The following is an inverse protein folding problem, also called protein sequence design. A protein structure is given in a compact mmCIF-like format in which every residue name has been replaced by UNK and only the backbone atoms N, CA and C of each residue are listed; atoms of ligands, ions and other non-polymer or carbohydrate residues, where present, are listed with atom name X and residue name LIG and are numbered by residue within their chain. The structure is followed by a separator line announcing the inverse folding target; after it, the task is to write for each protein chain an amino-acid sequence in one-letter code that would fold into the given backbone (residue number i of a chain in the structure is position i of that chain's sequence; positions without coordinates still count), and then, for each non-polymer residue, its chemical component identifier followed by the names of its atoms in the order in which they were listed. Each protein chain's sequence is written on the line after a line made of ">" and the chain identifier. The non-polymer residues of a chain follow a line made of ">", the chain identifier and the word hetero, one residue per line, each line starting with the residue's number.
data_IF_907476977145
#
_entry.id   IF_907476977145
#
_cell.length_a   1.000
_cell.length_b   1.000
_cell.length_c   1.000
_cell.angle_alpha   90.00
_cell.angle_beta   90.00
_cell.angle_gamma   90.00
#
_symmetry.space_group_name_H-M   'P 1'
#
loop_
_entity.id
_entity.type
_entity.pdbx_description
1 polymer ?
#
# COMPACT_ATOMS: atom_id res chain seq x y z
N UNK A 1 -20.86 14.36 21.85
CA UNK A 1 -20.68 13.09 20.83
C UNK A 1 -20.50 13.67 19.21
N UNK A 2 -21.62 13.91 18.90
CA UNK A 2 -21.80 14.13 17.02
C UNK A 2 -21.20 15.69 16.83
N UNK A 3 -21.31 16.66 17.49
CA UNK A 3 -20.15 17.32 17.52
C UNK A 3 -18.48 17.40 17.01
N UNK A 4 -18.49 16.51 17.89
CA UNK A 4 -16.76 15.78 18.20
C UNK A 4 -16.74 15.06 16.78
N UNK A 5 -17.75 14.08 16.14
CA UNK A 5 -17.61 13.56 15.33
C UNK A 5 -17.10 14.68 14.04
N UNK A 6 -18.51 15.65 14.27
CA UNK A 6 -18.02 16.68 12.91
C UNK A 6 -16.99 17.27 12.91
N UNK A 7 -16.47 17.37 13.99
CA UNK A 7 -15.55 18.07 14.12
C UNK A 7 -14.42 17.71 13.50
N UNK A 8 -14.02 16.41 13.63
CA UNK A 8 -13.07 15.10 13.38
C UNK A 8 -13.32 15.05 12.09
N UNK A 9 -14.47 14.85 11.12
CA UNK A 9 -14.76 15.07 9.51
C UNK A 9 -14.56 16.30 8.99
N UNK A 10 -14.82 17.10 9.73
CA UNK A 10 -14.42 18.37 9.18
C UNK A 10 -13.19 18.53 8.83
N UNK A 11 -12.30 18.59 10.08
CA UNK A 11 -10.96 18.77 10.22
C UNK A 11 -10.52 17.61 8.91
N UNK A 12 -10.86 16.34 8.59
CA UNK A 12 -10.13 15.60 7.81
C UNK A 12 -10.50 15.79 6.58
N UNK A 13 -11.48 16.58 6.34
CA UNK A 13 -11.93 16.95 4.21
C UNK A 13 -11.29 18.39 4.55
N UNK A 14 -11.10 19.32 5.28
CA UNK A 14 -10.29 20.51 5.15
C UNK A 14 -9.06 20.07 5.18
N UNK A 15 -8.52 19.34 6.06
CA UNK A 15 -6.91 18.24 5.61
C UNK A 15 -6.70 18.06 4.53
N UNK A 16 -7.61 17.38 3.83
CA UNK A 16 -7.72 16.68 2.43
C UNK A 16 -7.42 17.50 1.66
N UNK A 17 -7.34 18.69 1.18
CA UNK A 17 -7.48 19.82 0.15
C UNK A 17 -7.99 19.89 -0.88
N UNK A 18 -8.92 18.35 -0.77
CA UNK A 18 -9.59 17.73 -2.24
C UNK A 18 -10.35 19.14 -2.95
N UNK A 19 -11.28 20.30 -1.80
CA UNK A 19 -12.04 20.83 -2.53
C UNK A 19 -11.27 22.27 -3.47
N UNK A 20 -10.05 22.63 -2.94
CA UNK A 20 -9.25 23.79 -3.61
C UNK A 20 -8.85 22.59 -4.76
N UNK A 21 -8.16 21.52 -4.97
CA UNK A 21 -8.22 20.72 -6.45
C UNK A 21 -9.38 20.43 -7.20
N UNK A 22 -10.63 20.23 -6.56
CA UNK A 22 -12.27 20.47 -7.28
C UNK A 22 -12.47 21.69 -7.13
N UNK A 23 -12.00 22.76 -7.25
CA UNK A 23 -12.92 23.84 -6.76
C UNK A 23 -14.26 24.61 -7.38
N UNK A 24 -14.52 23.73 -8.62
CA UNK A 24 -16.41 23.91 -8.63
C UNK A 24 -17.38 22.49 -8.30
N UNK A 25 -16.95 21.82 -7.47
CA UNK A 25 -17.39 20.78 -6.42
C UNK A 25 -17.85 21.89 -5.34
N UNK A 26 -19.17 21.79 -5.01
CA UNK A 26 -19.91 21.77 -3.70
C UNK A 26 -19.19 21.15 -2.39
N UNK A 27 -19.19 22.48 -1.82
CA UNK A 27 -18.69 21.67 -0.59
C UNK A 27 -19.99 21.22 0.48
N UNK A 28 -20.02 19.61 0.58
CA UNK A 28 -21.97 19.49 1.25
C UNK A 28 -21.13 19.12 2.48
N UNK A 29 -19.60 19.05 3.15
CA UNK A 29 -19.31 17.73 4.02
C UNK A 29 -20.27 18.28 5.33
N UNK A 30 -21.34 19.41 5.72
CA UNK A 30 -21.84 19.15 6.95
C UNK A 30 -23.23 18.85 7.08
N UNK A 31 -23.32 19.12 5.32
CA UNK A 31 -24.91 18.61 5.40
C UNK A 31 -25.00 17.03 5.05
N UNK A 32 -24.06 16.43 4.84
CA UNK A 32 -24.34 15.35 4.51
C UNK A 32 -23.58 14.05 5.65
N UNK A 33 -23.35 15.19 6.83
CA UNK A 33 -23.26 14.30 7.84
C UNK A 33 -24.33 14.19 8.50
N UNK A 34 -25.03 15.21 8.64
CA UNK A 34 -26.77 15.64 9.01
C UNK A 34 -26.90 14.17 8.53
N UNK A 35 -26.65 13.87 6.87
CA UNK A 35 -27.35 12.24 6.58
C UNK A 35 -26.58 11.35 7.18
N UNK A 36 -25.62 11.08 7.20
CA UNK A 36 -24.80 10.15 8.26
C UNK A 36 -25.50 9.95 9.88
N UNK A 37 -26.03 11.01 10.63
CA UNK A 37 -26.51 11.31 11.78
C UNK A 37 -28.25 10.69 11.85
N UNK A 38 -28.78 11.34 10.43
CA UNK A 38 -30.40 10.54 10.45
C UNK A 38 -30.42 9.08 10.09
N UNK A 39 -28.83 8.51 9.47
CA UNK A 39 -29.42 7.34 9.09
C UNK A 39 -28.77 5.96 10.15
N UNK A 40 -27.74 6.93 11.16
CA UNK A 40 -27.38 6.25 12.17
C UNK A 40 -27.33 6.94 13.18
N UNK A 41 -28.00 7.48 14.38
CA UNK A 41 -28.05 8.33 15.06
C UNK A 41 -27.88 8.14 16.61
N UNK A 42 -27.56 6.45 16.75
CA UNK A 42 -26.97 5.69 18.22
C UNK A 42 -25.79 6.21 18.45
N UNK A 43 -25.44 6.96 19.69
CA UNK A 43 -23.65 6.92 19.89
C UNK A 43 -22.48 6.29 19.71
N UNK A 44 -22.95 4.80 19.96
CA UNK A 44 -21.86 3.61 19.95
C UNK A 44 -21.32 3.61 18.53
N UNK A 45 -22.11 4.22 16.90
CA UNK A 45 -21.66 3.66 16.26
C UNK A 45 -20.89 4.75 15.38
N UNK A 46 -20.04 5.57 15.95
CA UNK A 46 -19.05 6.73 15.99
C UNK A 46 -17.78 6.26 14.99
N UNK A 47 -17.70 5.34 14.85
CA UNK A 47 -16.43 4.86 14.17
C UNK A 47 -17.40 4.85 12.92
N UNK A 48 -18.27 4.32 12.59
CA UNK A 48 -19.46 4.13 11.71
C UNK A 48 -19.45 4.93 11.21
N UNK A 49 -20.35 6.20 11.81
CA UNK A 49 -20.64 7.59 10.65
C UNK A 49 -19.54 8.36 10.73
N UNK A 50 -18.30 8.37 11.07
CA UNK A 50 -17.07 9.05 10.55
C UNK A 50 -16.84 8.51 9.72
N UNK A 51 -16.91 6.86 9.37
CA UNK A 51 -15.97 6.57 7.77
C UNK A 51 -17.11 6.43 6.76
N UNK A 52 -18.77 6.24 6.94
CA UNK A 52 -19.52 6.65 6.27
C UNK A 52 -19.19 8.18 5.31
N UNK A 53 -19.26 9.27 6.33
CA UNK A 53 -18.87 10.48 5.75
C UNK A 53 -17.94 10.57 5.34
N UNK A 54 -16.80 10.07 5.16
CA UNK A 54 -15.81 10.27 4.33
C UNK A 54 -16.15 9.93 3.16
N UNK A 55 -16.75 8.76 2.77
CA UNK A 55 -17.18 8.10 1.54
C UNK A 55 -18.22 9.08 0.95
N UNK A 56 -19.11 9.34 1.62
CA UNK A 56 -20.19 10.72 0.94
C UNK A 56 -19.78 11.68 0.42
N UNK A 57 -18.72 12.49 1.13
CA UNK A 57 -17.68 13.09 0.58
C UNK A 57 -17.18 13.48 -0.40
N UNK A 58 -16.26 12.36 -1.04
CA UNK A 58 -15.94 11.91 -1.47
C UNK A 58 -16.80 11.96 -3.25
N UNK A 59 -18.38 11.00 -2.82
CA UNK A 59 -19.39 10.66 -3.75
C UNK A 59 -19.46 12.26 -3.90
N UNK A 60 -19.75 13.47 -3.47
CA UNK A 60 -20.41 14.59 -3.69
C UNK A 60 -19.81 15.38 -4.67
N UNK A 61 -17.65 15.05 -4.02
CA UNK A 61 -16.92 16.17 -5.30
C UNK A 61 -17.13 15.42 -6.88
N UNK A 62 -17.64 13.88 -6.93
CA UNK A 62 -17.44 13.09 -8.21
C UNK A 62 -18.79 13.85 -8.62
N UNK A 63 -19.83 13.66 -7.80
CA UNK A 63 -20.96 14.48 -8.40
C UNK A 63 -20.93 15.55 -9.15
N UNK A 64 -20.82 17.02 -9.00
CA UNK A 64 -20.21 18.08 -8.58
C UNK A 64 -19.40 18.56 -9.80
N UNK A 65 -18.35 17.04 -10.03
CA UNK A 65 -17.65 17.11 -11.66
C UNK A 65 -18.76 16.93 -12.83
N UNK A 66 -19.38 15.91 -12.95
CA UNK A 66 -19.97 16.02 -13.44
C UNK A 66 -21.18 17.05 -14.62
N UNK A 67 -21.60 17.66 -12.81
CA UNK A 67 -22.32 18.40 -13.05
C UNK A 67 -21.71 20.14 -14.01
N UNK A 68 -20.58 19.81 -13.97
CA UNK A 68 -19.66 21.13 -14.15
C UNK A 68 -18.88 21.01 -15.16
N UNK A 69 -18.34 20.02 -15.64
CA UNK A 69 -17.53 20.02 -16.88
C UNK A 69 -18.30 19.06 -17.88
N UNK A 70 -19.53 19.14 -18.19
CA UNK A 70 -20.20 18.87 -19.23
C UNK A 70 -19.02 18.87 -20.38
N UNK A 71 -18.29 19.47 -20.77
CA UNK A 71 -17.18 19.14 -22.05
C UNK A 71 -15.85 18.99 -22.10
N UNK A 72 -15.00 18.90 -20.93
CA UNK A 72 -13.38 18.80 -21.05
C UNK A 72 -13.11 17.55 -20.17
N UNK A 73 -13.18 16.56 -20.95
CA UNK A 73 -13.51 14.95 -20.82
C UNK A 73 -12.39 13.88 -19.96
N UNK A 74 -11.39 13.94 -21.03
CA UNK A 74 -10.29 13.11 -20.36
C UNK A 74 -9.11 13.20 -19.53
N UNK A 75 -8.89 14.57 -19.90
CA UNK A 75 -7.30 14.73 -18.72
C UNK A 75 -7.97 14.73 -16.83
N UNK A 76 -8.90 15.58 -16.84
CA UNK A 76 -9.67 15.49 -15.43
C UNK A 76 -9.82 14.28 -14.69
N UNK A 77 -10.80 13.55 -15.76
CA UNK A 77 -11.29 12.33 -15.30
C UNK A 77 -10.18 10.83 -15.20
N UNK A 78 -8.93 11.29 -15.69
CA UNK A 78 -8.22 10.48 -15.08
C UNK A 78 -7.36 10.62 -13.66
N UNK A 79 -7.27 12.01 -13.92
CA UNK A 79 -6.89 12.54 -11.72
C UNK A 79 -7.58 12.20 -11.11
N UNK A 80 -9.02 12.01 -11.57
CA UNK A 80 -9.87 12.09 -10.10
C UNK A 80 -9.92 10.60 -10.15
N UNK A 81 -10.07 9.69 -11.29
CA UNK A 81 -10.13 8.38 -11.13
C UNK A 81 -8.80 7.55 -9.89
N UNK A 82 -7.58 8.22 -10.72
CA UNK A 82 -6.53 8.16 -9.83
C UNK A 82 -6.91 8.30 -8.20
N UNK A 83 -7.16 9.38 -8.04
CA UNK A 83 -7.21 9.99 -6.31
C UNK A 83 -8.29 8.75 -6.16
N UNK A 84 -9.52 8.19 -6.52
CA UNK A 84 -10.50 7.78 -5.59
C UNK A 84 -9.39 6.81 -5.42
N UNK A 85 -8.79 5.48 -6.61
CA UNK A 85 -8.22 4.54 -6.88
C UNK A 85 -7.22 4.58 -5.90
N UNK A 86 -6.88 5.43 -5.12
CA UNK A 86 -5.76 5.66 -4.45
C UNK A 86 -5.94 5.72 -2.97
N UNK A 87 -7.37 6.12 -2.91
CA UNK A 87 -7.94 6.49 -1.72
C UNK A 87 -8.78 4.91 -1.27
N UNK A 88 -9.50 4.50 -2.48
CA UNK A 88 -9.73 2.75 -2.12
C UNK A 88 -8.56 1.79 -1.50
N UNK A 89 -7.10 1.76 -2.19
CA UNK A 89 -6.52 1.01 -1.63
C UNK A 89 -5.82 1.74 -0.41
N UNK A 90 -5.89 2.76 0.00
CA UNK A 90 -5.55 3.30 0.92
C UNK A 90 -6.25 2.70 2.44
N UNK A 91 -7.37 2.42 1.95
CA UNK A 91 -8.73 1.81 2.86
C UNK A 91 -8.48 0.27 3.18
N UNK A 92 -8.45 -0.16 1.81
CA UNK A 92 -8.10 -1.90 2.15
C UNK A 92 -6.53 -2.33 2.88
N UNK A 93 -5.59 -0.87 2.72
CA UNK A 93 -4.68 -1.10 3.75
C UNK A 93 -4.60 -0.95 5.32
N UNK A 94 -5.78 -0.35 5.31
CA UNK A 94 -5.95 0.22 6.83
C UNK A 94 -6.91 -1.36 7.17
N UNK A 95 -8.08 -1.63 6.48
CA UNK A 95 -8.45 -2.95 7.08
C UNK A 95 -7.37 -3.54 6.98
N UNK A 96 -6.25 -4.66 6.23
CA UNK A 96 -5.12 -5.51 6.49
C UNK A 96 -4.62 -5.05 7.89
N UNK A 97 -4.05 -3.81 8.24
CA UNK A 97 -3.62 -3.51 9.32
C UNK A 97 -4.24 -3.96 10.56
N UNK A 98 -5.88 -3.21 10.38
CA UNK A 98 -6.57 -3.81 11.69
C UNK A 98 -6.46 -5.39 11.49
N UNK A 99 -6.90 -5.86 10.64
CA UNK A 99 -7.15 -7.60 10.40
C UNK A 99 -5.17 -8.10 11.82
N UNK A 100 -4.23 -7.49 11.15
CA UNK A 100 -2.92 -7.78 11.79
C UNK A 100 -3.02 -7.01 13.36
N UNK A 101 -3.36 -6.15 13.93
CA UNK A 101 -3.67 -5.73 15.18
C UNK A 101 -4.81 -6.88 15.90
N UNK A 102 -5.80 -7.29 15.28
CA UNK A 102 -6.75 -7.98 15.84
C UNK A 102 -5.83 -9.53 16.08
N UNK A 103 -5.15 -10.24 14.97
CA UNK A 103 -4.29 -10.76 15.51
C UNK A 103 -3.31 -10.43 16.29
N UNK A 104 -2.64 -9.77 16.71
CA UNK A 104 -1.97 -9.36 17.59
C UNK A 104 -2.57 -9.28 18.89
N UNK A 105 -3.81 -8.54 19.17
CA UNK A 105 -4.49 -8.78 20.05
C UNK A 105 -5.03 -9.67 20.68
N UNK A 106 -5.47 -10.78 19.78
CA UNK A 106 -6.03 -12.19 19.90
C UNK A 106 -5.01 -13.53 20.31
N UNK A 107 -3.60 -12.75 20.37
CA UNK A 107 -2.57 -14.18 19.58
C UNK A 107 -3.10 -15.29 19.25
N UNK A 108 -3.54 -15.00 18.09
CA UNK A 108 -3.90 -15.47 16.33
C UNK A 108 -2.65 -15.48 15.79
N UNK A 109 -1.99 -16.67 15.67
CA UNK A 109 -1.41 -17.25 14.59
C UNK A 109 -1.78 -17.53 13.49
N UNK A 110 -1.99 -16.62 11.95
CA UNK A 110 -2.52 -17.13 10.95
C UNK A 110 -1.73 -18.75 10.09
N UNK A 111 -2.87 -19.11 9.13
CA UNK A 111 -1.97 -19.83 8.78
C UNK A 111 -0.73 -18.96 7.55
N UNK A 112 0.55 -19.80 7.56
CA UNK A 112 1.32 -18.72 6.49
C UNK A 112 0.33 -18.48 4.48
N UNK A 113 -0.22 -19.52 4.53
CA UNK A 113 -1.42 -18.46 3.24
C UNK A 113 -2.00 -17.44 3.85
N UNK A 114 -2.99 -17.42 4.88
CA UNK A 114 -3.52 -16.40 5.47
C UNK A 114 -2.63 -15.19 5.34
N UNK A 115 -1.81 -15.21 6.02
CA UNK A 115 -0.59 -14.36 6.53
C UNK A 115 -0.43 -13.67 5.18
N UNK A 116 0.10 -14.47 4.34
CA UNK A 116 0.73 -13.56 2.45
C UNK A 116 -0.40 -13.10 2.24
N UNK A 117 -2.12 -13.59 1.97
CA UNK A 117 -3.14 -12.22 1.60
C UNK A 117 -3.11 -11.72 2.11
N UNK A 118 -3.09 -10.83 3.54
CA UNK A 118 -2.73 -9.65 4.31
C UNK A 118 -1.89 -8.79 4.01
N UNK A 119 -0.68 -9.52 3.90
CA UNK A 119 0.96 -9.38 3.37
C UNK A 119 1.46 -8.71 2.17
N UNK A 120 0.19 -9.18 1.24
CA UNK A 120 0.74 -8.38 0.11
C UNK A 120 -0.07 -6.83 0.18
N UNK A 121 -1.14 -6.68 0.41
CA UNK A 121 -1.73 -5.21 1.49
C UNK A 121 -0.93 -4.51 2.13
N UNK A 122 -0.26 -5.11 3.02
CA UNK A 122 0.25 -4.25 4.03
C UNK A 122 1.86 -4.45 4.08
N UNK A 123 2.67 -4.91 2.75
CA UNK A 123 3.60 -4.13 2.01
C UNK A 123 3.58 -2.97 1.11
N UNK A 124 2.82 -2.17 1.16
CA UNK A 124 2.27 -1.19 0.87
C UNK A 124 2.37 -0.81 -0.56
N UNK A 125 2.79 -1.98 -1.14
CA UNK A 125 3.62 -1.58 -2.76
C UNK A 125 2.52 -1.29 -3.78
N UNK A 126 0.86 -1.79 -3.27
CA UNK A 126 0.44 -1.29 -4.28
C UNK A 126 0.00 -0.15 -4.24
N UNK A 127 -0.06 0.70 -3.39
CA UNK A 127 -0.34 2.41 -2.86
C UNK A 127 0.69 2.94 -3.43
N UNK A 128 1.78 2.31 -3.13
CA UNK A 128 3.35 2.97 -3.66
C UNK A 128 2.83 3.23 -5.20
N UNK A 129 2.98 2.35 -6.25
CA UNK A 129 2.83 2.46 -7.45
C UNK A 129 1.63 3.30 -7.93
N UNK A 130 0.40 3.35 -7.40
CA UNK A 130 -0.85 3.66 -7.82
C UNK A 130 -0.42 5.52 -7.30
N UNK A 131 0.79 5.88 -6.88
CA UNK A 131 1.27 7.32 -6.08
C UNK A 131 2.14 7.81 -7.98
N UNK A 132 2.75 6.65 -8.13
CA UNK A 132 3.52 7.34 -10.02
C UNK A 132 2.61 7.63 -11.54
N UNK A 133 0.98 7.26 -11.35
CA UNK A 133 -0.24 7.51 -11.94
C UNK A 133 0.53 8.51 -12.69
N UNK A 134 0.45 9.85 -11.76
CA UNK A 134 0.27 11.10 -12.60
C UNK A 134 1.70 11.50 -13.22
N UNK A 135 2.46 10.36 -13.47
CA UNK A 135 4.27 10.61 -14.37
C UNK A 135 4.35 10.34 -15.01
N UNK A 136 4.39 10.64 -16.67
CA UNK A 136 5.32 10.32 -17.38
C UNK A 136 4.61 9.04 -18.18
N UNK A 137 5.35 7.80 -18.31
CA UNK A 137 4.88 6.75 -18.56
C UNK A 137 3.56 5.99 -18.28
N UNK A 138 3.50 6.45 -16.66
CA UNK A 138 2.69 5.59 -16.08
C UNK A 138 1.03 6.67 -16.11
N UNK A 139 1.09 7.28 -16.72
CA UNK A 139 -0.20 8.12 -17.33
C UNK A 139 -1.52 7.95 -18.15
N UNK A 140 -1.14 6.29 -18.83
CA UNK A 140 -1.86 5.85 -19.42
C UNK A 140 -2.92 5.09 -18.73
N UNK A 141 -3.74 4.86 -19.31
CA UNK A 141 -4.98 4.34 -18.99
C UNK A 141 -4.49 2.24 -19.37
N UNK A 142 -4.03 2.20 -20.00
CA UNK A 142 -3.30 0.60 -19.69
C UNK A 142 -2.70 0.29 -18.83
N UNK A 143 -1.57 1.38 -18.54
CA UNK A 143 -0.97 1.07 -17.12
C UNK A 143 -1.36 1.59 -16.00
N UNK A 144 -2.73 1.96 -15.99
CA UNK A 144 -3.92 2.15 -14.78
C UNK A 144 -4.41 1.00 -14.36
N UNK A 145 -5.18 0.66 -15.22
CA UNK A 145 -5.94 -0.71 -15.61
C UNK A 145 -5.48 -1.76 -15.00
N UNK A 146 -3.77 -2.00 -15.52
CA UNK A 146 -2.97 -3.13 -15.13
C UNK A 146 -2.37 -3.24 -13.52
N UNK A 147 -2.20 -2.13 -12.92
CA UNK A 147 -1.74 -1.60 -11.45
C UNK A 147 -2.59 -1.93 -10.67
N UNK A 148 -3.98 -1.20 -11.15
CA UNK A 148 -5.39 -1.73 -10.15
C UNK A 148 -5.74 -3.40 -10.67
N UNK A 149 -5.23 -3.36 -11.42
CA UNK A 149 -6.12 -5.44 -11.56
C UNK A 149 -4.99 -6.54 -10.42
N UNK A 150 -4.54 -5.81 -9.90
CA UNK A 150 -3.19 -6.40 -9.33
C UNK A 150 -2.61 -7.87 -9.49
N UNK A 151 -1.78 -7.48 -10.59
CA UNK A 151 -1.29 -8.07 -11.52
C UNK A 151 -0.14 -9.39 -10.88
N UNK A 152 0.10 -10.40 -10.63
CA UNK A 152 1.08 -11.49 -9.98
C UNK A 152 2.08 -11.71 -10.17
N UNK A 153 2.47 -10.35 -10.75
CA UNK A 153 4.30 -9.56 -10.72
C UNK A 153 3.98 -8.35 -9.38
N UNK A 154 2.84 -7.85 -9.32
CA UNK A 154 2.87 -6.98 -7.90
C UNK A 154 2.53 -7.97 -6.69
N UNK A 155 2.04 -8.91 -6.70
CA UNK A 155 1.85 -10.00 -5.93
C UNK A 155 2.96 -10.27 -5.28
N UNK A 156 3.51 -10.88 -6.04
CA UNK A 156 4.68 -11.52 -6.16
C UNK A 156 5.98 -10.85 -5.29
N UNK A 157 6.39 -9.63 -6.04
CA UNK A 157 7.21 -8.77 -5.09
C UNK A 157 6.78 -7.67 -3.81
N UNK A 158 5.32 -7.70 -3.56
CA UNK A 158 4.75 -7.42 -2.44
C UNK A 158 5.33 -8.52 -1.49
N UNK A 159 5.19 -9.87 -1.71
CA UNK A 159 5.09 -10.93 -0.73
C UNK A 159 6.74 -10.74 -0.47
N UNK A 160 7.54 -11.09 -1.23
CA UNK A 160 8.94 -11.31 -1.37
C UNK A 160 9.22 -9.87 -0.11
N UNK A 161 8.85 -8.77 -0.72
CA UNK A 161 9.30 -7.39 0.50
C UNK A 161 8.75 -7.44 1.77
N UNK A 162 7.15 -8.15 1.80
CA UNK A 162 6.77 -8.30 3.06
C UNK A 162 7.52 -8.99 3.76
N UNK A 163 7.62 -11.01 3.07
CA UNK A 163 8.55 -11.78 4.06
C UNK A 163 9.90 -11.82 4.52
N UNK A 164 10.67 -10.65 3.61
CA UNK A 164 12.02 -10.54 3.66
C UNK A 164 12.24 -9.02 4.91
N UNK A 165 11.41 -8.27 5.19
CA UNK A 165 11.09 -7.38 5.99
C UNK A 165 10.53 -8.05 7.80
N UNK A 166 10.11 -9.15 7.60
CA UNK A 166 9.23 -9.53 8.53
C UNK A 166 10.16 -10.48 9.23
N UNK A 167 10.84 -11.13 8.37
CA UNK A 167 12.17 -12.10 8.94
C UNK A 167 13.44 -10.98 9.19
N UNK A 168 13.90 -9.86 8.83
CA UNK A 168 14.90 -8.70 8.79
C UNK A 168 14.40 -8.21 10.60
N UNK A 169 13.41 -8.18 10.81
CA UNK A 169 12.84 -7.36 12.01
C UNK A 169 12.49 -8.58 13.35
N UNK A 170 11.94 -10.01 13.17
CA UNK A 170 11.82 -11.36 13.53
C UNK A 170 12.54 -11.07 15.37
N UNK A 171 13.84 -11.15 15.11
CA UNK A 171 14.71 -11.17 16.33
C UNK A 171 14.21 -9.93 17.24
N UNK A 172 13.93 -8.74 16.91
CA UNK A 172 13.31 -7.79 17.42
C UNK A 172 11.90 -7.68 18.00
N UNK A 173 11.09 -8.32 16.87
CA UNK A 173 9.46 -7.94 17.03
C UNK A 173 9.20 -9.33 18.76
N UNK A 174 10.29 -10.19 18.72
CA UNK A 174 9.92 -11.37 19.80
C UNK A 174 10.13 -10.72 21.07
N UNK A 175 10.97 -9.50 21.09
CA UNK A 175 10.79 -8.75 22.49
C UNK A 175 9.71 -7.91 23.10
N UNK A 176 8.62 -7.87 21.59
CA UNK A 176 7.49 -6.86 22.02
C UNK A 176 6.54 -7.61 21.94
N UNK A 177 4.90 -7.12 22.06
CA UNK A 177 4.06 -7.63 22.16
C UNK A 177 3.38 -7.20 20.46
N UNK A 178 3.99 -8.19 19.85
CA UNK A 178 3.97 -7.77 18.67
C UNK A 178 2.74 -8.78 17.73
N UNK A 179 2.66 -9.19 15.93
CA UNK A 179 1.81 -9.81 14.91
C UNK A 179 2.79 -11.33 15.05
N UNK A 180 2.28 -12.33 14.69
CA UNK A 180 2.71 -13.39 14.26
C UNK A 180 3.19 -12.94 13.03
N UNK A 181 5.09 -13.43 13.08
CA UNK A 181 5.69 -13.22 11.42
C UNK A 181 5.27 -14.48 10.98
N UNK A 182 5.64 -14.63 9.39
CA UNK A 182 5.99 -15.27 8.86
C UNK A 182 6.45 -17.11 9.48
N UNK A 183 7.56 -16.52 9.91
CA UNK A 183 8.37 -17.69 10.70
C UNK A 183 7.07 -18.57 11.82
N UNK A 184 6.56 -17.52 12.62
CA UNK A 184 5.08 -18.33 13.40
C UNK A 184 4.10 -19.20 12.34
N UNK A 185 3.97 -18.33 11.70
CA UNK A 185 2.84 -19.11 10.39
C UNK A 185 3.30 -19.99 9.72
N UNK A 186 4.91 -20.14 8.99
CA UNK A 186 4.67 -21.34 8.84
C UNK A 186 5.03 -22.58 9.61
N UNK A 187 5.81 -22.35 10.90
CA UNK A 187 5.87 -23.40 12.17
C UNK A 187 4.47 -23.91 12.55
N UNK A 188 3.43 -23.11 12.44
CA UNK A 188 2.26 -23.52 12.93
C UNK A 188 1.87 -24.17 11.77
N UNK A 189 1.87 -24.37 10.45
CA UNK A 189 1.25 -24.27 9.43
C UNK A 189 1.97 -25.97 8.84
N UNK A 190 3.10 -25.98 9.13
CA UNK A 190 3.76 -26.53 8.58
C UNK A 190 4.38 -28.12 9.40
N UNK A 191 4.27 -27.40 10.68
CA UNK A 191 4.83 -28.52 11.75
C UNK A 191 6.50 -28.27 11.41
N UNK A 192 6.85 -27.19 11.47
CA UNK A 192 8.62 -27.25 10.71
C UNK A 192 9.37 -26.59 11.90
N UNK A 193 10.47 -26.78 12.10
CA UNK A 193 11.55 -25.51 12.83
C UNK A 193 11.58 -24.80 12.52
N UNK A 194 11.96 -23.90 13.40
CA UNK A 194 12.82 -22.71 12.84
C UNK A 194 14.00 -22.79 11.86
N UNK A 195 14.35 -23.32 11.95
CA UNK A 195 15.59 -23.39 10.42
C UNK A 195 15.17 -23.62 9.49
N UNK A 196 14.40 -24.71 9.75
CA UNK A 196 13.54 -25.21 8.53
C UNK A 196 12.44 -24.20 7.87
N UNK A 197 11.89 -23.47 8.83
CA UNK A 197 11.06 -22.07 8.16
C UNK A 197 12.26 -21.45 7.54
N UNK A 198 12.85 -21.22 8.11
CA UNK A 198 13.80 -19.75 7.22
C UNK A 198 14.54 -20.20 5.90
N UNK A 199 14.18 -21.38 5.70
CA UNK A 199 14.85 -22.37 4.54
C UNK A 199 13.73 -22.81 4.02
N UNK A 200 12.56 -23.10 4.04
CA UNK A 200 10.97 -22.84 3.52
C UNK A 200 11.02 -21.52 2.74
N UNK A 201 10.69 -19.95 3.65
CA UNK A 201 10.67 -18.98 3.47
C UNK A 201 11.64 -18.73 2.21
N UNK A 202 13.20 -18.34 2.59
CA UNK A 202 13.88 -18.46 1.69
C UNK A 202 13.81 -18.91 -0.31
N UNK A 203 13.19 -20.03 0.16
CA UNK A 203 12.97 -21.06 -1.38
C UNK A 203 11.52 -20.45 -1.77
N UNK A 204 11.29 -20.46 -1.25
CA UNK A 204 9.39 -19.17 -1.54
C UNK A 204 9.75 -18.10 -2.35
N UNK A 205 10.42 -17.04 -1.55
CA UNK A 205 10.90 -16.04 -2.01
C UNK A 205 11.98 -16.48 -3.94
N UNK A 206 12.67 -17.72 -3.78
CA UNK A 206 13.26 -17.83 -5.05
C UNK A 206 11.91 -18.37 -6.02
N UNK A 207 11.20 -19.02 -5.48
CA UNK A 207 9.79 -19.20 -6.33
C UNK A 207 9.13 -17.89 -6.73
N UNK A 208 8.91 -17.33 -5.95
CA UNK A 208 8.63 -15.42 -6.26
C UNK A 208 9.51 -14.86 -7.66
N UNK A 209 10.50 -15.36 -7.30
CA UNK A 209 11.51 -14.08 -8.40
C UNK A 209 10.97 -14.86 -9.67
N UNK A 210 11.41 -16.14 -9.77
CA UNK A 210 10.48 -17.18 -10.84
C UNK A 210 9.77 -17.02 -11.38
N UNK A 211 8.27 -16.25 -11.19
CA UNK A 211 7.29 -15.42 -11.06
C UNK A 211 7.39 -14.52 -11.98
N UNK A 212 8.08 -13.60 -11.20
CA UNK A 212 8.50 -12.30 -11.27
C UNK A 212 9.38 -12.08 -12.82
N UNK A 213 10.10 -13.09 -13.03
CA UNK A 213 10.77 -13.41 -14.22
C UNK A 213 9.99 -13.94 -15.05
N UNK A 214 8.73 -14.50 -15.55
CA UNK A 214 7.69 -14.49 -16.20
C UNK A 214 7.08 -14.24 -16.56
N UNK A 215 6.91 -13.17 -15.56
CA UNK A 215 5.91 -12.01 -15.54
C UNK A 215 6.09 -10.86 -16.44
N UNK A 216 7.18 -10.68 -15.94
CA UNK A 216 7.76 -9.26 -16.88
C UNK A 216 8.33 -9.99 -18.57
N UNK A 217 8.51 -11.21 -18.83
CA UNK A 217 8.38 -11.12 -20.49
C UNK A 217 7.05 -11.44 -20.63
N UNK A 218 5.63 -11.99 -19.97
CA UNK A 218 4.31 -11.60 -20.43
C UNK A 218 3.91 -10.57 -20.82
N UNK A 219 4.28 -9.74 -19.76
CA UNK A 219 3.41 -8.19 -19.82
C UNK A 219 4.06 -6.99 -20.36
N UNK A 220 4.23 -7.44 -22.09
CA UNK A 220 4.47 -7.32 -23.25
C UNK A 220 3.80 -5.68 -23.66
N UNK A 221 3.08 -6.12 -23.46
CA UNK A 221 1.84 -4.16 -23.53
C UNK A 221 2.31 -2.96 -22.60
N UNK A 222 2.79 -3.14 -21.71
CA UNK A 222 3.18 -2.77 -20.16
C UNK A 222 4.81 -1.94 -20.55
N UNK A 223 4.80 -0.49 -20.33
CA UNK A 223 6.34 0.32 -21.03
C UNK A 223 7.07 -0.42 -19.97
N UNK A 224 8.89 -0.84 -20.05
CA UNK A 224 9.61 -1.39 -19.39
C UNK A 224 10.20 -0.76 -18.33
N UNK A 225 9.79 0.79 -18.51
CA UNK A 225 10.26 1.67 -17.51
C UNK A 225 9.31 1.08 -16.03
N UNK A 226 7.73 0.92 -16.40
CA UNK A 226 6.84 0.58 -15.28
C UNK A 226 7.47 -0.57 -14.64
N UNK A 227 7.62 -1.77 -15.57
CA UNK A 227 7.96 -3.61 -15.03
C UNK A 227 9.21 -3.37 -14.43
N UNK A 228 10.33 -2.25 -14.36
CA UNK A 228 11.45 -2.14 -14.20
C UNK A 228 11.53 -1.55 -12.71
N UNK A 229 10.57 -0.87 -12.40
CA UNK A 229 9.88 0.14 -11.06
C UNK A 229 9.68 -1.10 -10.24
N UNK A 230 8.81 -2.20 -11.18
CA UNK A 230 8.28 -2.84 -9.92
C UNK A 230 9.23 -4.12 -10.12
N UNK A 231 10.24 -4.42 -10.97
CA UNK A 231 11.40 -5.39 -10.00
C UNK A 231 12.37 -4.78 -9.67
N UNK A 232 12.59 -3.79 -9.68
CA UNK A 232 13.84 -2.78 -8.77
C UNK A 232 13.00 -2.89 -6.63
N UNK A 233 11.89 -2.76 -6.60
CA UNK A 233 11.26 -3.07 -5.66
C UNK A 233 11.49 -4.25 -5.02
N UNK A 234 11.29 -5.20 -5.42
CA UNK A 234 11.96 -6.42 -5.18
C UNK A 234 13.03 -6.36 -4.73
N UNK A 235 14.35 -5.99 -5.91
CA UNK A 235 15.61 -6.03 -5.77
C UNK A 235 16.37 -4.86 -4.07
N UNK A 236 15.22 -3.92 -3.98
CA UNK A 236 15.75 -3.12 -3.10
C UNK A 236 15.26 -3.62 -2.23
N UNK A 237 14.51 -4.54 -2.13
CA UNK A 237 13.80 -5.36 -0.47
C UNK A 237 14.53 -6.28 -0.34
N UNK A 238 15.65 -6.83 -1.04
CA UNK A 238 16.62 -7.79 -0.78
C UNK A 238 17.39 -7.14 -0.32
N UNK A 239 18.29 -5.86 -1.34
CA UNK A 239 19.07 -5.29 -0.15
C UNK A 239 19.04 -4.74 1.01
N UNK A 240 17.50 -4.07 1.40
CA UNK A 240 17.64 -3.20 2.21
C UNK A 240 18.16 -4.47 3.66
N UNK A 241 17.03 -5.76 2.96
CA UNK A 241 16.97 -6.46 4.26
C UNK A 241 18.29 -7.57 4.36
N UNK A 242 18.85 -7.73 3.07
CA UNK A 242 19.93 -8.54 3.36
C UNK A 242 20.67 -8.77 5.02
N UNK A 243 21.40 -9.67 4.93
CA UNK A 243 21.70 -10.40 6.28
C UNK A 243 20.63 -10.46 7.91
N UNK A 244 19.82 -10.75 7.12
CA UNK A 244 18.58 -10.69 8.28
C UNK A 244 18.46 -8.95 9.18
N UNK A 245 19.03 -8.00 8.75
CA UNK A 245 18.94 -6.66 9.01
C UNK A 245 17.93 -5.55 8.33
N UNK A 246 17.15 -5.04 9.34
CA UNK A 246 16.41 -3.86 8.97
C UNK A 246 16.85 -2.71 8.61
N UNK A 247 17.40 -2.43 7.93
CA UNK A 247 18.42 -1.21 6.96
C UNK A 247 17.72 0.25 7.27
N UNK A 248 16.38 0.05 6.63
CA UNK A 248 15.42 0.70 6.43
C UNK A 248 15.18 1.50 8.03
N UNK A 249 15.12 0.79 9.23
CA UNK A 249 15.05 1.48 10.54
C UNK A 249 16.31 1.70 11.18
N UNK A 250 17.47 0.96 10.61
CA UNK A 250 18.86 1.22 11.09
C UNK A 250 19.54 2.13 10.01
N UNK A 251 19.54 2.99 9.30
CA UNK A 251 19.80 4.04 8.51
C UNK A 251 21.41 3.50 8.06
N UNK A 252 22.27 3.74 9.15
CA UNK A 252 23.47 4.04 9.20
C UNK A 252 24.19 2.58 8.84
N UNK A 253 23.07 1.54 8.31
CA UNK A 253 23.56 0.64 7.82
C UNK A 253 23.49 0.54 5.92
N UNK A 254 22.92 1.74 5.49
CA UNK A 254 23.09 2.23 4.17
C UNK A 254 23.99 3.32 3.65
N UNK A 255 24.50 3.68 4.77
CA UNK A 255 25.61 4.92 4.86
C UNK A 255 26.67 4.78 3.43
N UNK A 256 26.94 3.53 3.55
CA UNK A 256 28.21 3.19 1.88
C UNK A 256 27.77 3.16 0.61
N UNK A 257 26.34 2.99 0.71
CA UNK A 257 25.21 2.96 -0.49
C UNK A 257 25.03 4.45 -0.51
N UNK A 258 24.54 4.99 0.09
CA UNK A 258 24.42 6.30 0.22
C UNK A 258 25.35 7.48 -0.37
N UNK A 259 26.79 7.15 0.41
CA UNK A 259 27.62 7.47 -0.04
C UNK A 259 28.33 7.09 -1.73
N UNK A 260 28.48 5.83 -1.78
CA UNK A 260 28.77 5.84 -3.05
C UNK A 260 27.56 6.13 -4.46
N UNK A 261 26.37 5.88 -4.31
CA UNK A 261 25.24 6.49 -5.08
C UNK A 261 25.18 7.96 -5.14
N UNK A 262 25.29 9.10 -4.32
CA UNK A 262 24.83 10.31 -4.00
C UNK A 262 25.96 11.41 -3.93
N UNK A 263 27.05 10.63 -3.23
CA UNK A 263 28.16 11.64 -2.94
C UNK A 263 29.69 11.34 -3.55
N UNK A 264 30.19 10.24 -3.63
CA UNK A 264 31.10 9.88 -4.57
C UNK A 264 30.94 9.57 -6.23
N UNK A 265 31.98 10.73 -7.39
CA UNK A 265 31.33 10.74 -8.57
C UNK A 265 31.96 9.53 -8.45
N UNK A 266 31.78 9.16 -9.93
CA UNK A 266 32.47 8.30 -10.53
C UNK A 266 33.71 8.65 -11.74
N UNK A 267 35.13 8.40 -11.09
CA UNK A 267 36.20 9.29 -12.07
C UNK A 267 36.14 8.38 -13.63
N UNK A 268 35.92 8.62 -14.27
CA UNK A 268 36.51 8.30 -16.14
C UNK A 268 37.42 8.42 -15.44
N UNK A 269 38.82 7.56 -16.05
CA UNK A 269 40.28 7.87 -16.61
C UNK A 269 39.70 8.32 -17.99
N UNK A 270 40.36 9.70 -18.53
CA UNK A 270 40.45 9.36 -20.32
C UNK A 270 41.54 8.97 -20.24
N UNK A 271 41.68 8.04 -20.55
CA UNK A 271 43.00 7.66 -21.70
C UNK A 271 42.41 7.83 -23.34
#
# INVERSE_FOLDING_TARGET
>A
MYQKEIGIITKWWKKSNLMKKVSFARDRLVESYIWSLVFCHRLEYNKGRMFEKKMMACATIIDDTYDAYGTIKEAIQNEILISLELFHNIFKLIKCYMVEAKWCHEGFIPTYDEYKVNGILTSIFTPLMASFIGLGEFTTKDVFDWIFSNPTIMEAVSIIARVLNDMSSHKFEQQTAHVASPIECCMKQYCVSQAETCNLICKDVEDYWKVINKEYNMSIDIPKSVLDCVVNYASMSEVTYKNYQDKFINGELLKDYVSSFLMNPIFIDQH
#
